data_IF_678254265380
#
_entry.id   IF_678254265380
#
_cell.length_a   1.000
_cell.length_b   1.000
_cell.length_c   1.000
_cell.angle_alpha   90.00
_cell.angle_beta   90.00
_cell.angle_gamma   90.00
#
_symmetry.space_group_name_H-M   'P 1'
#
loop_
_entity.id
_entity.type
_entity.pdbx_description
1 polymer ?
#
# COMPACT_ATOMS: atom_id res chain seq x y z
N UNK A 1 -19.70 -23.15 12.35
CA UNK A 1 -19.51 -21.55 12.71
C UNK A 1 -19.32 -21.13 11.11
N UNK A 2 -20.31 -20.16 10.50
CA UNK A 2 -20.19 -19.86 9.50
C UNK A 2 -18.87 -19.06 9.09
N UNK A 3 -18.30 -19.01 8.12
CA UNK A 3 -16.94 -18.29 6.97
C UNK A 3 -17.42 -16.78 7.26
N UNK A 4 -16.37 -15.84 7.91
CA UNK A 4 -16.63 -14.82 8.20
C UNK A 4 -16.28 -14.22 6.48
N UNK A 5 -15.83 -14.52 5.65
CA UNK A 5 -15.84 -14.24 4.59
C UNK A 5 -16.92 -14.70 3.62
N UNK A 6 -18.03 -15.18 3.92
CA UNK A 6 -19.11 -15.54 3.02
C UNK A 6 -20.48 -14.91 3.90
N UNK A 7 -20.13 -13.68 4.84
CA UNK A 7 -21.05 -13.11 5.74
C UNK A 7 -20.48 -11.86 5.44
N UNK A 8 -19.57 -11.21 5.50
CA UNK A 8 -18.63 -9.73 4.55
C UNK A 8 -17.47 -9.98 4.15
N UNK A 9 -18.09 -9.43 2.33
CA UNK A 9 -17.36 -9.43 1.42
C UNK A 9 -16.58 -8.38 1.81
N UNK A 10 -15.88 -7.70 2.57
CA UNK A 10 -14.30 -7.66 2.93
C UNK A 10 -13.31 -8.03 3.38
N UNK A 11 -13.68 -9.78 4.16
CA UNK A 11 -13.31 -10.02 4.55
C UNK A 11 -12.96 -11.57 3.67
N UNK A 12 -13.83 -11.34 2.54
CA UNK A 12 -13.64 -12.42 0.82
C UNK A 12 -11.82 -12.44 0.83
N UNK A 13 -10.81 -13.20 0.75
CA UNK A 13 -9.80 -13.33 0.75
C UNK A 13 -9.50 -14.25 -0.88
N UNK A 14 -9.88 -13.21 -1.93
CA UNK A 14 -9.70 -13.54 -3.53
C UNK A 14 -7.89 -14.15 -3.65
N UNK A 15 -8.49 -15.24 -3.72
CA UNK A 15 -7.13 -15.83 -4.41
C UNK A 15 -7.02 -15.54 -6.04
N UNK A 16 -5.99 -15.19 -6.59
CA UNK A 16 -5.39 -14.26 -7.95
C UNK A 16 -6.28 -15.80 -8.41
N UNK A 17 -7.30 -15.50 -9.34
CA UNK A 17 -7.90 -15.77 -10.30
C UNK A 17 -6.84 -16.52 -11.67
N UNK A 18 -6.85 -17.96 -11.75
CA UNK A 18 -5.18 -18.30 -12.53
C UNK A 18 -4.22 -17.71 -13.52
N UNK A 19 -5.12 -16.21 -13.59
CA UNK A 19 -4.17 -15.55 -14.38
C UNK A 19 -2.56 -14.95 -13.60
N UNK A 20 -1.76 -14.77 -15.00
CA UNK A 20 -0.37 -14.57 -14.26
C UNK A 20 0.02 -13.45 -13.87
N UNK A 21 0.37 -13.08 -12.85
CA UNK A 21 0.09 -11.60 -12.13
C UNK A 21 1.75 -11.14 -12.59
N UNK A 22 1.79 -9.81 -13.17
CA UNK A 22 2.58 -8.89 -13.18
C UNK A 22 3.06 -8.28 -11.98
N UNK A 23 4.06 -8.44 -11.27
CA UNK A 23 4.63 -8.15 -10.54
C UNK A 23 5.68 -6.52 -10.77
N UNK A 24 5.34 -5.74 -10.33
CA UNK A 24 6.14 -4.06 -10.64
C UNK A 24 6.70 -3.27 -9.34
N UNK A 25 7.98 -3.22 -9.06
CA UNK A 25 8.52 -2.30 -8.19
C UNK A 25 7.97 -0.45 -8.05
N UNK A 26 7.49 -0.14 -7.02
CA UNK A 26 7.07 0.96 -7.02
C UNK A 26 8.21 2.13 -6.99
N UNK A 27 9.39 1.24 -7.05
CA UNK A 27 10.50 2.50 -7.11
C UNK A 27 10.94 2.95 -8.56
N UNK A 28 9.97 1.70 -9.47
CA UNK A 28 10.11 1.80 -11.19
C UNK A 28 9.15 2.57 -11.48
N UNK A 29 9.34 3.37 -12.89
CA UNK A 29 8.14 3.59 -14.05
C UNK A 29 7.39 2.69 -14.29
N UNK A 30 5.80 3.00 -13.65
CA UNK A 30 5.40 4.29 -14.27
C UNK A 30 4.83 4.84 -13.01
N UNK A 31 5.05 4.09 -11.79
CA UNK A 31 5.19 4.33 -10.19
C UNK A 31 5.84 5.71 -9.72
N UNK A 32 4.83 6.16 -8.94
CA UNK A 32 5.81 7.58 -8.33
C UNK A 32 4.92 7.16 -6.63
N UNK A 33 6.70 7.40 -6.05
CA UNK A 33 6.09 7.25 -4.26
C UNK A 33 6.05 8.92 -4.06
N UNK A 34 5.26 9.41 -3.09
CA UNK A 34 4.93 10.54 -2.62
C UNK A 34 5.19 10.40 -1.24
N UNK A 35 5.32 11.31 0.03
CA UNK A 35 5.52 12.04 1.21
C UNK A 35 6.42 10.98 1.99
N UNK A 36 7.36 10.24 1.13
CA UNK A 36 8.42 9.48 1.84
C UNK A 36 9.78 9.26 1.25
N UNK A 37 10.73 9.46 1.70
CA UNK A 37 11.98 9.46 1.31
C UNK A 37 12.76 7.82 1.29
N UNK A 38 14.00 7.19 0.35
CA UNK A 38 14.51 5.99 0.71
C UNK A 38 16.19 6.53 1.56
N UNK A 39 16.00 5.87 3.25
CA UNK A 39 17.31 5.49 3.02
C UNK A 39 17.69 4.04 3.85
N UNK A 40 19.09 3.76 3.08
CA UNK A 40 19.71 2.78 3.98
C UNK A 40 18.49 0.98 3.38
N UNK A 41 17.86 1.22 2.47
CA UNK A 41 16.71 0.34 1.96
C UNK A 41 15.06 -0.20 2.80
N UNK A 42 15.31 1.17 3.30
CA UNK A 42 13.75 1.41 3.85
C UNK A 42 13.30 2.96 3.49
N UNK A 43 11.90 2.75 3.30
CA UNK A 43 11.22 4.01 3.67
C UNK A 43 11.10 4.91 4.80
N UNK A 44 11.73 5.94 4.87
CA UNK A 44 11.67 7.16 6.23
C UNK A 44 10.91 8.34 5.73
N UNK A 45 10.39 8.85 6.70
CA UNK A 45 9.29 10.75 6.58
C UNK A 45 11.01 11.46 6.66
N UNK A 46 11.29 11.41 6.94
CA UNK A 46 12.89 12.17 7.29
C UNK A 46 14.19 11.65 7.50
N UNK A 47 15.30 12.59 6.89
CA UNK A 47 16.49 12.21 6.89
C UNK A 47 16.91 11.80 8.25
N UNK A 48 17.32 10.07 8.70
CA UNK A 48 18.01 9.09 9.54
C UNK A 48 18.88 10.12 10.42
N UNK A 49 20.20 10.89 10.20
CA UNK A 49 20.59 11.76 10.87
C UNK A 49 19.93 13.07 11.26
N UNK A 50 18.79 13.46 11.33
CA UNK A 50 17.76 14.20 11.35
C UNK A 50 17.22 13.87 12.69
N UNK A 51 16.46 12.81 12.46
CA UNK A 51 15.80 11.88 13.73
C UNK A 51 17.01 11.76 14.83
N UNK A 52 17.84 11.64 14.64
CA UNK A 52 19.06 10.86 15.82
C UNK A 52 19.07 11.99 16.26
N UNK A 53 18.89 13.44 15.87
CA UNK A 53 19.24 14.43 17.08
C UNK A 53 18.07 14.72 17.82
N UNK A 54 16.44 14.27 17.51
CA UNK A 54 15.46 14.94 18.41
C UNK A 54 15.46 14.33 19.73
N UNK A 55 15.55 12.48 19.33
CA UNK A 55 15.47 11.47 20.24
C UNK A 55 15.40 10.18 19.59
N UNK A 56 15.64 8.74 20.53
CA UNK A 56 15.57 7.49 19.85
C UNK A 56 13.86 7.17 19.56
N UNK A 57 12.98 8.23 20.49
CA UNK A 57 11.15 7.51 19.88
C UNK A 57 11.37 8.42 18.61
N UNK A 58 11.85 9.36 18.29
CA UNK A 58 11.77 9.84 17.01
C UNK A 58 12.50 9.28 15.88
N UNK A 59 13.87 9.23 16.12
CA UNK A 59 14.62 8.05 15.46
C UNK A 59 13.97 6.76 15.06
N UNK A 60 13.45 6.19 15.88
CA UNK A 60 12.39 5.22 15.00
C UNK A 60 11.20 5.16 14.52
N UNK A 61 10.42 5.85 15.45
CA UNK A 61 9.08 6.51 14.35
C UNK A 61 9.18 6.60 13.21
N UNK A 62 10.38 7.58 12.93
CA UNK A 62 10.76 7.75 11.41
C UNK A 62 10.66 6.78 10.67
N UNK A 63 11.00 5.65 10.58
CA UNK A 63 11.04 4.19 9.97
C UNK A 63 9.30 3.89 10.08
N UNK A 64 8.56 4.39 10.11
CA UNK A 64 6.93 4.72 9.89
C UNK A 64 6.64 4.84 8.88
N UNK A 65 5.75 4.67 7.84
CA UNK A 65 5.93 5.29 6.38
C UNK A 65 4.25 5.82 6.84
N UNK A 66 3.88 6.79 7.54
CA UNK A 66 2.65 7.28 7.96
C UNK A 66 2.81 8.57 7.05
N UNK A 67 1.51 8.63 6.23
CA UNK A 67 1.25 9.71 5.13
C UNK A 67 1.97 9.23 3.48
N UNK A 68 2.93 8.32 3.85
CA UNK A 68 3.21 7.59 2.44
C UNK A 68 2.08 7.17 1.28
N UNK A 69 2.45 7.27 0.31
CA UNK A 69 1.77 6.80 -1.03
C UNK A 69 2.28 6.84 -2.39
N UNK A 70 1.71 5.37 -3.05
CA UNK A 70 1.57 5.23 -4.13
C UNK A 70 0.72 5.91 -5.20
N UNK A 71 0.80 6.36 -6.31
CA UNK A 71 -0.20 6.81 -7.28
C UNK A 71 0.17 6.16 -8.59
N UNK A 72 -1.03 5.80 -9.48
CA UNK A 72 -0.73 4.94 -10.72
C UNK A 72 -2.29 4.83 -10.96
N UNK A 73 -2.28 4.50 -12.67
CA UNK A 73 -3.49 4.50 -13.46
C UNK A 73 -3.62 3.33 -13.99
N UNK A 74 -4.65 2.63 -13.84
CA UNK A 74 -4.50 0.99 -14.76
C UNK A 74 -6.17 0.62 -15.24
N UNK A 75 -6.63 0.07 -16.15
CA UNK A 75 -7.28 -1.10 -16.71
C UNK A 75 -7.56 -2.51 -15.44
N UNK A 76 -6.54 -2.68 -15.15
CA UNK A 76 -6.63 -4.00 -14.13
C UNK A 76 -7.66 -4.20 -13.44
N UNK A 77 -8.72 -5.41 -13.54
CA UNK A 77 -10.09 -5.80 -12.74
C UNK A 77 -9.65 -6.13 -11.06
N UNK A 78 -8.33 -6.24 -10.54
CA UNK A 78 -7.73 -6.28 -9.60
C UNK A 78 -6.60 -5.59 -9.36
N UNK A 79 -6.11 -5.13 -7.83
CA UNK A 79 -4.82 -4.58 -8.16
C UNK A 79 -4.50 -5.71 -6.55
N UNK A 80 -3.27 -6.20 -6.55
CA UNK A 80 -2.27 -6.95 -5.81
C UNK A 80 -1.14 -5.97 -5.26
N UNK A 81 -1.23 -6.24 -3.64
CA UNK A 81 0.55 -6.06 -3.73
C UNK A 81 1.49 -6.99 -2.91
N UNK A 82 2.33 -7.04 -2.62
CA UNK A 82 3.51 -7.57 -1.85
C UNK A 82 4.18 -6.50 -0.87
N UNK A 83 4.44 -6.47 0.00
CA UNK A 83 4.68 -5.80 0.70
C UNK A 83 5.45 -6.74 1.66
N UNK A 84 7.01 -5.64 2.08
CA UNK A 84 8.18 -6.34 2.99
C UNK A 84 8.12 -5.29 3.89
N UNK A 85 7.36 -5.95 4.89
CA UNK A 85 7.76 -4.73 6.34
C UNK A 85 8.96 -4.57 7.19
N UNK A 86 8.77 -3.25 8.08
CA UNK A 86 9.80 -2.99 8.87
C UNK A 86 9.07 -2.63 10.09
N UNK A 87 9.90 -3.32 11.21
CA UNK A 87 9.28 -2.37 12.65
C UNK A 87 7.55 -2.44 12.63
N UNK A 88 7.00 -3.43 12.42
CA UNK A 88 5.66 -3.99 12.54
C UNK A 88 5.31 -3.46 14.50
N UNK A 89 4.05 -2.21 14.33
CA UNK A 89 3.66 -1.88 15.21
C UNK A 89 2.34 -2.46 15.74
N UNK A 90 2.60 -3.54 16.82
CA UNK A 90 1.31 -4.36 17.23
C UNK A 90 1.43 -3.46 18.62
N UNK A 91 0.18 -3.36 18.93
CA UNK A 91 -0.38 -2.42 20.09
C UNK A 91 -1.53 -3.54 20.30
N UNK A 92 -2.24 -3.66 21.52
CA UNK A 92 -3.66 -4.01 22.08
C UNK A 92 -4.62 -3.12 21.96
N UNK A 93 -5.04 -1.66 21.62
CA UNK A 93 -5.78 -1.05 21.32
C UNK A 93 -5.93 -0.60 19.78
N UNK A 94 -5.14 -1.11 19.31
CA UNK A 94 -5.37 -0.59 17.61
C UNK A 94 -5.09 -1.56 16.57
N UNK A 95 -5.99 -1.55 15.79
CA UNK A 95 -6.01 -3.19 14.99
C UNK A 95 -5.03 -3.14 14.11
N UNK A 96 -4.63 -4.28 14.10
CA UNK A 96 -3.24 -4.91 13.03
C UNK A 96 -3.64 -4.07 11.65
N UNK A 97 -4.63 -4.62 10.92
CA UNK A 97 -5.10 -4.01 9.59
C UNK A 97 -5.14 -2.03 9.65
N UNK A 98 -5.13 -1.65 10.74
CA UNK A 98 -4.74 -0.17 10.86
C UNK A 98 -3.35 -0.05 10.95
N UNK A 99 -2.59 -0.23 12.30
CA UNK A 99 -1.03 -0.23 12.10
C UNK A 99 -0.25 -0.82 10.87
N UNK A 100 -0.37 -1.54 10.18
CA UNK A 100 0.60 -2.37 9.31
C UNK A 100 -0.77 -2.54 7.39
N UNK A 101 -2.03 -2.74 7.69
CA UNK A 101 -2.42 -2.48 6.24
C UNK A 101 -2.41 -0.84 5.15
N UNK A 102 -2.48 -1.46 4.17
CA UNK A 102 -2.84 -0.46 3.22
C UNK A 102 -4.08 -0.43 2.50
N UNK A 103 -3.90 1.06 2.55
CA UNK A 103 -5.67 1.01 2.13
C UNK A 103 -6.00 1.85 0.29
N UNK A 104 -6.80 1.45 -0.51
CA UNK A 104 -6.87 1.37 -1.69
C UNK A 104 -7.74 2.61 -2.02
N UNK A 105 -7.65 3.45 -2.72
CA UNK A 105 -8.47 4.90 -3.52
C UNK A 105 -8.45 4.63 -4.49
N UNK A 106 -9.82 4.97 -5.20
CA UNK A 106 -9.52 5.36 -6.64
C UNK A 106 -10.34 6.54 -6.78
N UNK A 107 -9.49 7.43 -7.60
CA UNK A 107 -9.15 9.31 -7.85
C UNK A 107 -10.02 8.81 -9.01
N UNK A 108 -11.28 10.26 -9.40
CA UNK A 108 -11.71 10.45 -10.23
C UNK A 108 -11.19 11.97 -10.90
N UNK A 109 -10.74 12.71 -10.15
CA UNK A 109 -10.37 13.50 -10.36
C UNK A 109 -10.88 14.92 -9.32
N UNK A 110 -11.82 14.46 -8.89
CA UNK A 110 -12.76 15.31 -7.65
C UNK A 110 -12.86 14.30 -6.44
N UNK A 111 -12.97 13.16 -6.40
CA UNK A 111 -13.05 12.44 -5.21
C UNK A 111 -12.22 11.06 -4.98
N UNK A 112 -11.91 10.89 -3.87
CA UNK A 112 -11.17 9.88 -3.24
C UNK A 112 -12.28 8.36 -3.13
N UNK A 113 -12.45 7.71 -3.40
CA UNK A 113 -13.50 6.51 -3.20
C UNK A 113 -12.92 5.46 -2.95
N UNK A 114 -13.08 4.75 -1.70
CA UNK A 114 -12.26 3.54 -1.28
C UNK A 114 -12.64 2.73 -1.69
N UNK A 115 -11.85 1.54 -2.25
CA UNK A 115 -11.90 0.72 -2.56
C UNK A 115 -11.77 -0.61 -1.88
N UNK A 116 -10.43 -1.05 -1.10
CA UNK A 116 -10.47 -1.59 -0.43
C UNK A 116 -9.59 -1.41 0.70
N UNK A 117 -9.32 -2.86 1.55
CA UNK A 117 -7.95 -2.40 2.43
C UNK A 117 -6.75 -4.12 2.13
N UNK A 118 -5.49 -3.61 1.85
CA UNK A 118 -4.67 -4.65 1.80
C UNK A 118 -4.42 -4.83 3.38
N UNK A 119 -4.94 -6.30 3.98
CA UNK A 119 -5.05 -6.54 5.24
C UNK A 119 -3.57 -7.50 5.74
N UNK A 120 -2.68 -7.83 6.49
CA UNK A 120 -1.59 -8.37 6.77
C UNK A 120 -2.24 -9.26 7.34
N UNK A 121 -1.71 -10.61 7.29
CA UNK A 121 -2.24 -11.82 8.20
C UNK A 121 -1.72 -11.78 9.42
N UNK A 122 -2.34 -12.36 9.99
CA UNK A 122 -2.09 -12.32 11.55
C UNK A 122 -1.10 -12.55 11.97
N UNK A 123 -0.30 -13.71 11.44
CA UNK A 123 1.00 -14.49 11.77
C UNK A 123 2.56 -14.21 11.30
N UNK A 124 2.24 -13.64 10.35
CA UNK A 124 3.33 -13.15 9.11
C UNK A 124 3.76 -11.84 9.41
N UNK A 125 5.00 -11.62 9.57
CA UNK A 125 5.58 -10.47 10.45
C UNK A 125 6.34 -9.68 9.84
N UNK A 126 6.61 -9.82 8.32
CA UNK A 126 8.29 -9.41 7.81
C UNK A 126 7.48 -8.95 6.22
N UNK A 127 6.36 -10.08 5.36
CA UNK A 127 6.09 -9.73 3.91
C UNK A 127 4.64 -10.45 4.05
N UNK A 128 3.75 -9.58 3.29
CA UNK A 128 2.30 -10.59 3.08
C UNK A 128 2.31 -10.32 1.43
N UNK A 129 1.34 -10.87 0.55
CA UNK A 129 0.52 -10.70 -0.58
C UNK A 129 -0.76 -10.40 -0.22
N UNK A 130 -1.75 -9.34 -0.61
CA UNK A 130 -2.75 -9.00 -0.94
C UNK A 130 -3.42 -8.77 -1.93
N UNK A 131 -4.66 -8.76 -2.28
CA UNK A 131 -5.67 -8.54 -3.33
C UNK A 131 -6.96 -7.77 -3.19
N UNK A 132 -7.19 -6.65 -3.99
CA UNK A 132 -8.18 -5.59 -3.84
C UNK A 132 -8.91 -5.95 -4.95
N UNK A 133 -10.09 -6.45 -5.07
CA UNK A 133 -10.55 -6.55 -6.79
C UNK A 133 -11.82 -4.84 -7.12
N UNK A 134 -11.01 -4.31 -8.20
CA UNK A 134 -11.86 -2.90 -8.17
C UNK A 134 -12.74 -3.09 -9.52
N UNK A 135 -12.86 -4.20 -10.01
CA UNK A 135 -13.77 -4.57 -11.13
C UNK A 135 -13.25 -4.15 -12.74
N UNK A 136 -13.63 -4.73 -13.71
CA UNK A 136 -13.58 -4.66 -15.18
C UNK A 136 -13.54 -3.17 -15.90
N UNK A 137 -12.71 -2.35 -16.51
CA UNK A 137 -13.70 -1.10 -17.05
C UNK A 137 -12.35 -0.46 -18.07
N UNK A 138 -12.88 1.08 -18.31
CA UNK A 138 -11.36 1.63 -18.64
C UNK A 138 -10.45 2.22 -17.56
N UNK A 139 -9.38 2.17 -18.04
CA UNK A 139 -8.03 2.93 -16.78
C UNK A 139 -8.71 4.17 -16.04
N UNK A 140 -8.33 3.76 -14.62
CA UNK A 140 -8.96 4.49 -13.50
C UNK A 140 -7.44 4.83 -12.58
N UNK A 141 -7.42 5.93 -11.96
CA UNK A 141 -6.39 5.90 -11.26
C UNK A 141 -6.70 5.56 -9.71
N UNK A 142 -5.68 5.11 -8.88
CA UNK A 142 -5.57 4.42 -7.55
C UNK A 142 -4.32 4.98 -6.38
N UNK A 143 -4.29 5.33 -5.39
CA UNK A 143 -3.84 5.64 -4.58
C UNK A 143 -3.49 4.47 -3.70
N UNK A 144 -2.58 3.80 -3.58
CA UNK A 144 -2.12 2.92 -2.05
C UNK A 144 -1.85 3.79 -0.78
N UNK A 145 -2.25 3.75 0.01
CA UNK A 145 -1.40 4.40 1.13
C UNK A 145 -1.41 3.66 1.94
N UNK A 146 0.36 3.82 2.66
CA UNK A 146 1.24 3.17 2.85
C UNK A 146 1.04 3.40 4.56
N UNK A 147 1.44 1.90 5.51
CA UNK A 147 1.26 1.41 7.02
C UNK A 147 1.55 2.18 7.85
N UNK A 148 0.31 3.20 8.75
CA UNK A 148 0.99 4.52 9.58
C UNK A 148 1.39 3.94 10.73
N UNK A 149 1.54 2.60 11.14
CA UNK A 149 2.30 2.72 12.30
C UNK A 149 3.09 1.33 11.87
N UNK A 150 3.52 0.96 11.01
CA UNK A 150 4.81 -0.23 10.03
C UNK A 150 5.65 1.13 9.36
N UNK A 151 6.98 -0.11 9.37
CA UNK A 151 7.90 0.82 7.88
C UNK A 151 7.83 -0.52 6.91
N UNK A 152 8.04 0.21 6.17
CA UNK A 152 7.95 -0.81 4.55
C UNK A 152 9.73 -0.81 4.17
N UNK A 153 10.09 -1.76 3.85
CA UNK A 153 11.33 -2.12 3.36
C UNK A 153 11.10 -2.03 1.28
N UNK A 154 9.61 -2.66 1.22
CA UNK A 154 9.72 -3.03 0.07
C UNK A 154 8.31 -2.79 -0.64
N UNK A 155 7.57 -2.27 -1.62
CA UNK A 155 5.95 -2.44 -2.15
C UNK A 155 6.55 -3.03 -3.64
N UNK A 156 5.71 -3.43 -3.74
CA UNK A 156 5.44 -4.32 -5.21
C UNK A 156 3.90 -4.30 -5.84
N UNK A 157 3.45 -3.91 -6.92
CA UNK A 157 1.82 -3.45 -7.50
C UNK A 157 1.99 -4.65 -8.61
N UNK A 158 0.96 -5.48 -8.11
CA UNK A 158 0.43 -6.70 -8.94
C UNK A 158 -0.27 -6.36 -10.01
N UNK A 159 -0.55 -6.90 -11.43
CA UNK A 159 -1.59 -6.27 -11.97
C UNK A 159 -2.06 -7.81 -12.66
N UNK A 160 -2.92 -7.86 -13.34
CA UNK A 160 -3.33 -8.52 -14.48
C UNK A 160 -2.26 -8.83 -15.45
N UNK A 161 -1.84 -9.72 -15.83
CA UNK A 161 -1.27 -9.90 -17.40
C UNK A 161 -2.05 -9.28 -18.50
N UNK A 162 -1.14 -8.48 -19.47
CA UNK A 162 -1.99 -7.65 -20.34
C UNK A 162 -2.95 -6.44 -20.01
N UNK A 163 -2.66 -6.23 -18.68
CA UNK A 163 -3.45 -4.93 -18.44
C UNK A 163 -2.29 -3.41 -18.58
N UNK A 164 -2.62 -2.61 -18.64
CA UNK A 164 -2.03 -1.53 -18.81
C UNK A 164 -1.89 -0.42 -17.76
N UNK A 165 -0.74 -0.24 -17.50
CA UNK A 165 -0.47 0.52 -16.54
C UNK A 165 0.37 1.66 -16.56
N UNK A 166 0.01 3.16 -16.33
CA UNK A 166 0.09 4.61 -16.81
C UNK A 166 0.28 5.25 -15.22
N UNK A 167 1.78 6.67 -15.49
CA UNK A 167 1.95 7.09 -14.52
C UNK A 167 0.06 8.17 -13.61
N UNK A 168 0.15 8.47 -12.74
CA UNK A 168 -1.10 8.97 -12.16
C UNK A 168 -0.65 10.62 -12.47
N UNK A 169 -1.81 11.31 -12.21
CA UNK A 169 -1.27 12.85 -12.31
C UNK A 169 -0.43 13.08 -11.16
N UNK A 170 0.57 14.14 -11.43
CA UNK A 170 1.82 14.64 -9.87
C UNK A 170 0.55 15.49 -9.53
N UNK A 171 1.12 15.91 -7.93
CA UNK A 171 0.56 16.83 -6.70
C UNK A 171 0.05 18.26 -7.91
N UNK A 172 -1.33 18.15 -7.50
CA UNK A 172 -1.63 19.47 -8.04
C UNK A 172 -0.99 20.84 -7.46
N UNK A 173 -0.24 21.65 -7.74
CA UNK A 173 0.06 23.17 -7.23
C UNK A 173 -0.68 23.35 -5.95
N UNK A 174 -0.35 23.74 -5.53
CA UNK A 174 -1.13 24.96 -4.14
C UNK A 174 -1.21 26.51 -4.67
N UNK A 175 -1.98 27.16 -5.34
CA UNK A 175 -2.12 28.32 -5.94
C UNK A 175 -2.59 29.64 -5.24
#
# INVERSE_FOLDING_TARGET
MTRIETVDRNFAVHAPNGETIAWMDVEQPPFSVFGLMRENGIYVRMPQATADTVNDGVALLNTHTAGGRVCFATDSPSIHIKAELHNVGRMPHFTLCGSAGFDLYEDDGERHTYKGTFIPPYNDEDSFESTVTVGQGEARAYTVNFPPYSGVKRLQIGLEAGSHVSACEPYRPIA
#
